data_IF_962497314289
#
_entry.id   IF_962497314289
#
_cell.length_a   1.000
_cell.length_b   1.000
_cell.length_c   1.000
_cell.angle_alpha   90.00
_cell.angle_beta   90.00
_cell.angle_gamma   90.00
#
_symmetry.space_group_name_H-M   'P 1'
#
loop_
_entity.id
_entity.type
_entity.pdbx_description
1 polymer ?
#
# COMPACT_ATOMS: atom_id res chain seq x y z
N UNK A 1 -71.73 26.04 55.29
CA UNK A 1 -70.60 24.36 55.25
C UNK A 1 -69.53 25.11 54.25
N UNK A 2 -68.35 25.50 54.73
CA UNK A 2 -67.01 24.53 53.72
C UNK A 2 -66.05 25.05 54.45
N UNK A 3 -65.41 24.08 54.75
CA UNK A 3 -64.03 24.46 55.48
C UNK A 3 -62.62 24.49 54.13
N UNK A 4 -62.26 25.18 54.79
CA UNK A 4 -60.85 24.56 55.03
C UNK A 4 -59.13 25.98 54.78
N UNK A 5 -58.92 25.72 55.87
CA UNK A 5 -57.81 25.83 56.54
C UNK A 5 -56.36 25.93 55.98
N UNK A 6 -55.19 26.57 56.40
CA UNK A 6 -53.59 26.54 56.30
C UNK A 6 -53.51 28.06 55.52
N UNK A 7 -52.47 28.20 56.21
CA UNK A 7 -51.31 28.47 56.37
C UNK A 7 -50.42 28.09 55.67
N UNK A 8 -49.29 28.62 55.27
CA UNK A 8 -48.21 29.44 56.21
C UNK A 8 -46.90 30.06 55.36
N UNK A 9 -46.23 31.16 55.82
CA UNK A 9 -44.85 31.53 55.70
C UNK A 9 -43.73 31.39 54.74
N UNK A 10 -42.98 32.02 54.07
CA UNK A 10 -42.19 32.11 54.18
C UNK A 10 -41.18 31.42 53.28
N UNK A 11 -40.71 31.51 52.22
CA UNK A 11 -39.10 31.02 51.50
C UNK A 11 -38.78 32.15 50.99
N UNK A 12 -37.71 32.63 51.72
CA UNK A 12 -36.26 32.76 52.15
C UNK A 12 -35.55 33.04 50.83
N UNK A 13 -35.11 34.25 50.19
CA UNK A 13 -34.15 34.55 49.21
C UNK A 13 -32.69 33.87 50.23
N UNK A 14 -32.49 33.06 48.66
CA UNK A 14 -30.87 32.34 49.46
C UNK A 14 -29.93 32.55 48.45
N UNK A 15 -29.39 33.62 47.69
CA UNK A 15 -28.01 33.62 47.27
C UNK A 15 -27.88 31.76 46.17
N UNK A 16 -28.29 32.26 45.25
CA UNK A 16 -27.32 31.11 44.22
C UNK A 16 -26.12 32.12 44.11
N UNK A 17 -24.74 31.66 44.70
CA UNK A 17 -23.64 32.29 44.36
C UNK A 17 -23.44 31.36 42.97
N UNK A 18 -23.24 32.22 42.05
CA UNK A 18 -23.34 31.83 40.62
C UNK A 18 -22.03 31.64 40.70
N UNK A 19 -21.17 30.49 40.91
CA UNK A 19 -19.71 30.41 40.70
C UNK A 19 -19.13 31.13 40.07
N UNK A 20 -18.11 31.81 39.81
CA UNK A 20 -17.29 32.89 38.98
C UNK A 20 -17.13 32.14 37.79
N UNK A 21 -18.04 32.80 37.04
CA UNK A 21 -17.57 32.76 35.46
C UNK A 21 -16.81 34.00 35.35
N UNK A 22 -15.69 32.94 34.82
CA UNK A 22 -14.71 33.20 34.45
C UNK A 22 -14.66 34.18 33.03
N UNK A 23 -14.62 35.23 32.91
CA UNK A 23 -15.07 36.32 31.69
C UNK A 23 -13.97 35.52 30.84
N UNK A 24 -13.89 34.88 30.18
CA UNK A 24 -12.99 34.17 29.18
C UNK A 24 -13.12 35.42 28.24
N UNK A 25 -11.75 35.86 28.11
CA UNK A 25 -11.49 37.27 26.85
C UNK A 25 -11.38 36.92 25.60
N UNK A 26 -11.95 37.89 24.70
CA UNK A 26 -12.17 37.42 23.20
C UNK A 26 -10.67 36.57 22.89
N UNK A 27 -9.36 37.46 23.62
CA UNK A 27 -7.73 37.19 22.98
C UNK A 27 -7.48 36.08 23.45
N UNK A 28 -8.08 35.45 24.61
CA UNK A 28 -7.95 33.93 25.15
C UNK A 28 -8.55 33.08 24.08
N UNK A 29 -9.74 33.19 24.02
CA UNK A 29 -10.85 32.43 23.20
C UNK A 29 -9.79 32.08 21.41
N UNK A 30 -9.66 33.16 20.92
CA UNK A 30 -8.94 33.62 19.55
C UNK A 30 -7.19 32.20 20.13
N UNK A 31 -6.80 32.88 21.24
CA UNK A 31 -5.20 31.98 21.48
C UNK A 31 -6.14 30.88 21.59
N UNK A 32 -7.02 30.00 22.43
CA UNK A 32 -7.59 29.02 22.31
C UNK A 32 -7.41 28.58 21.16
N UNK A 33 -8.42 29.19 19.96
CA UNK A 33 -8.61 28.40 18.76
C UNK A 33 -7.31 28.36 17.69
N UNK A 34 -6.60 29.45 17.70
CA UNK A 34 -5.15 29.06 17.60
C UNK A 34 -3.91 27.85 17.67
N UNK A 35 -4.54 27.78 19.32
CA UNK A 35 -3.33 26.48 19.66
C UNK A 35 -4.19 24.81 19.04
N UNK A 36 -5.32 24.60 19.42
CA UNK A 36 -6.28 24.21 19.00
C UNK A 36 -5.99 23.41 17.45
N UNK A 37 -6.06 24.78 16.82
CA UNK A 37 -5.90 24.72 15.20
C UNK A 37 -4.69 23.74 15.12
N UNK A 38 -3.25 24.57 15.77
CA UNK A 38 -2.18 23.79 15.17
C UNK A 38 -1.75 22.26 16.15
N UNK A 39 -2.37 22.31 16.72
CA UNK A 39 -2.35 20.29 17.24
C UNK A 39 -3.00 19.87 16.18
N UNK A 40 -4.39 20.11 15.95
CA UNK A 40 -5.02 19.51 14.91
C UNK A 40 -3.72 19.15 13.81
N UNK A 41 -3.28 20.55 12.89
CA UNK A 41 -2.47 19.78 11.93
C UNK A 41 -1.06 19.07 12.17
N UNK A 42 -0.43 19.37 13.43
CA UNK A 42 0.42 18.19 13.62
C UNK A 42 -0.13 17.03 14.03
N UNK A 43 -1.15 16.60 14.86
CA UNK A 43 -1.38 15.25 15.22
C UNK A 43 -2.12 14.95 13.63
N UNK A 44 -2.60 15.25 12.76
CA UNK A 44 -3.27 14.33 11.65
C UNK A 44 -1.97 14.51 10.59
N UNK A 45 -1.26 15.07 10.12
CA UNK A 45 0.35 15.19 9.77
C UNK A 45 0.77 13.72 9.81
N UNK A 46 1.23 13.60 11.66
CA UNK A 46 1.80 12.34 12.09
C UNK A 46 1.02 11.23 11.88
N UNK A 47 -0.30 11.38 11.78
CA UNK A 47 -1.10 10.23 11.59
C UNK A 47 -0.88 9.76 10.16
N UNK A 48 -1.39 10.85 9.65
CA UNK A 48 -1.01 10.15 8.30
C UNK A 48 0.50 9.72 7.39
N UNK A 49 1.57 10.33 8.36
CA UNK A 49 2.75 9.85 7.73
C UNK A 49 3.02 8.45 8.70
N UNK A 50 2.81 7.88 9.56
CA UNK A 50 2.67 6.59 9.94
C UNK A 50 1.42 5.40 9.18
N UNK A 51 0.33 5.79 8.81
CA UNK A 51 -0.42 5.24 7.78
C UNK A 51 0.82 4.78 6.34
N UNK A 52 1.35 5.58 6.25
CA UNK A 52 1.90 5.42 4.59
C UNK A 52 3.37 4.81 4.62
N UNK A 53 3.72 4.85 5.89
CA UNK A 53 5.36 3.97 6.47
C UNK A 53 4.51 2.54 6.85
N UNK A 54 3.74 2.73 7.13
CA UNK A 54 3.16 0.83 7.47
C UNK A 54 2.57 0.22 6.01
N UNK A 55 2.05 1.23 5.10
CA UNK A 55 1.77 0.88 3.84
C UNK A 55 3.17 0.38 3.03
N UNK A 56 3.65 0.97 3.17
CA UNK A 56 5.21 0.76 2.51
C UNK A 56 5.99 0.24 3.06
N UNK A 57 6.19 -0.22 4.29
CA UNK A 57 6.39 -1.66 4.84
C UNK A 57 5.87 -2.96 4.57
N UNK A 58 4.44 -2.93 4.51
CA UNK A 58 3.77 -4.18 3.94
C UNK A 58 4.27 -4.10 2.28
N UNK A 59 3.97 -2.72 1.43
CA UNK A 59 4.55 -3.42 0.10
C UNK A 59 5.91 -4.22 -0.08
N UNK A 60 6.62 -3.47 0.66
CA UNK A 60 8.16 -4.00 0.48
C UNK A 60 8.40 -5.24 1.14
N UNK A 61 7.49 -6.07 1.98
CA UNK A 61 7.48 -7.20 2.55
C UNK A 61 7.09 -8.06 1.79
N UNK A 62 5.85 -7.81 0.77
CA UNK A 62 5.29 -8.16 -0.26
C UNK A 62 6.39 -8.57 -1.74
N UNK A 63 6.74 -7.42 -1.87
CA UNK A 63 7.98 -7.39 -2.88
C UNK A 63 8.56 -8.48 -2.85
N UNK A 64 9.36 -8.33 -1.41
CA UNK A 64 10.77 -9.11 -1.03
C UNK A 64 10.01 -10.96 -1.25
N UNK A 65 8.58 -11.00 -1.30
CA UNK A 65 8.43 -12.48 -1.41
C UNK A 65 8.22 -12.49 -2.71
N UNK A 66 8.14 -11.89 -3.54
CA UNK A 66 8.19 -12.10 -4.97
C UNK A 66 9.36 -11.99 -5.95
N UNK A 67 10.47 -11.09 -5.66
CA UNK A 67 11.77 -11.44 -5.67
C UNK A 67 11.85 -12.67 -6.49
N UNK A 68 11.97 -13.81 -5.48
CA UNK A 68 12.68 -15.06 -5.52
C UNK A 68 11.92 -15.71 -6.49
N UNK A 69 10.71 -15.35 -7.04
CA UNK A 69 9.82 -16.15 -8.61
C UNK A 69 10.17 -15.25 -9.26
N UNK A 70 10.59 -14.19 -9.53
CA UNK A 70 11.09 -13.66 -10.54
C UNK A 70 12.44 -14.08 -10.91
N UNK A 71 13.62 -14.51 -9.96
CA UNK A 71 14.87 -14.99 -10.13
C UNK A 71 14.71 -16.41 -10.48
N UNK A 72 13.64 -17.24 -10.05
CA UNK A 72 13.55 -18.19 -10.48
C UNK A 72 13.27 -18.53 -12.48
N UNK A 73 12.70 -17.34 -12.60
CA UNK A 73 11.49 -17.18 -13.86
C UNK A 73 12.92 -17.02 -14.52
N UNK A 74 13.68 -16.36 -13.99
CA UNK A 74 14.97 -15.48 -14.97
C UNK A 74 16.31 -16.84 -14.98
N UNK A 75 16.58 -17.52 -14.08
CA UNK A 75 17.55 -18.58 -14.00
C UNK A 75 16.56 -19.87 -15.45
N UNK A 76 15.50 -20.03 -15.14
CA UNK A 76 15.36 -20.94 -16.28
C UNK A 76 15.11 -20.47 -17.45
N UNK A 77 14.99 -19.06 -17.65
CA UNK A 77 15.41 -18.11 -19.16
C UNK A 77 16.76 -18.75 -19.63
N UNK A 78 17.73 -18.18 -18.29
CA UNK A 78 18.95 -18.57 -18.66
C UNK A 78 19.57 -19.87 -18.91
N UNK A 79 19.06 -20.96 -18.18
CA UNK A 79 19.49 -22.16 -18.46
C UNK A 79 18.71 -22.54 -19.40
N UNK A 80 17.56 -22.21 -20.26
CA UNK A 80 17.22 -22.62 -21.44
C UNK A 80 18.29 -22.20 -22.38
N UNK A 81 18.70 -21.02 -22.43
CA UNK A 81 19.80 -20.44 -23.46
C UNK A 81 21.14 -21.55 -22.86
N UNK A 82 21.25 -21.90 -22.00
CA UNK A 82 22.69 -22.21 -21.84
C UNK A 82 22.93 -23.34 -22.42
N UNK A 83 21.26 -24.53 -22.62
CA UNK A 83 21.30 -25.87 -23.40
C UNK A 83 20.62 -25.71 -24.62
N UNK A 84 20.41 -24.48 -25.25
CA UNK A 84 20.18 -24.42 -26.44
C UNK A 84 21.36 -24.11 -27.53
N UNK A 85 21.28 -24.94 -28.37
CA UNK A 85 22.24 -24.91 -29.65
C UNK A 85 22.69 -23.57 -30.02
N UNK A 86 21.81 -22.45 -30.33
CA UNK A 86 21.98 -21.41 -30.41
C UNK A 86 22.55 -20.00 -29.94
N UNK A 87 22.18 -20.88 -28.25
CA UNK A 87 22.10 -19.68 -27.41
C UNK A 87 21.19 -18.64 -27.09
N UNK A 88 20.33 -18.85 -27.79
CA UNK A 88 18.88 -17.87 -27.67
C UNK A 88 18.03 -18.17 -26.41
N UNK A 89 17.11 -16.57 -26.56
CA UNK A 89 16.26 -17.06 -25.16
C UNK A 89 14.74 -17.35 -25.60
N UNK A 90 13.97 -18.23 -25.30
CA UNK A 90 12.98 -19.25 -25.25
C UNK A 90 12.24 -18.05 -25.59
N UNK A 91 11.02 -18.74 -26.86
CA UNK A 91 10.29 -17.79 -27.78
C UNK A 91 9.18 -18.13 -27.19
N UNK A 92 8.74 -18.79 -26.34
CA UNK A 92 7.88 -19.12 -25.33
C UNK A 92 8.02 -19.64 -23.95
N UNK A 93 6.66 -18.96 -23.25
CA UNK A 93 6.93 -19.41 -21.83
C UNK A 93 7.16 -20.71 -21.81
N UNK A 94 6.23 -21.40 -22.51
CA UNK A 94 5.91 -23.12 -22.17
C UNK A 94 7.24 -23.69 -22.36
N UNK A 95 8.80 -23.14 -22.87
CA UNK A 95 9.43 -23.67 -22.81
C UNK A 95 10.35 -24.09 -21.57
N UNK A 96 9.96 -22.84 -20.83
CA UNK A 96 10.16 -22.78 -19.67
C UNK A 96 10.42 -23.96 -18.44
N UNK A 97 11.19 -24.37 -17.82
CA UNK A 97 10.80 -25.47 -16.83
C UNK A 97 10.55 -25.07 -15.86
N UNK A 98 9.02 -24.46 -15.20
CA UNK A 98 8.86 -24.27 -14.52
C UNK A 98 7.25 -24.99 -13.98
N UNK A 99 7.69 -25.16 -12.77
CA UNK A 99 6.43 -25.69 -12.04
C UNK A 99 5.62 -24.88 -11.06
N UNK A 100 4.69 -25.34 -10.90
CA UNK A 100 3.63 -25.04 -9.89
C UNK A 100 4.40 -25.13 -8.02
N UNK A 101 4.27 -24.66 -7.54
CA UNK A 101 4.76 -24.08 -6.19
C UNK A 101 4.02 -23.93 -4.99
N UNK A 102 3.76 -23.74 -3.58
CA UNK A 102 3.34 -23.32 -2.79
C UNK A 102 3.16 -21.70 -2.73
N UNK A 103 4.57 -20.89 -3.20
CA UNK A 103 4.35 -19.89 -3.73
C UNK A 103 4.00 -18.91 -4.89
N UNK A 104 3.72 -19.74 -6.11
CA UNK A 104 3.05 -19.44 -7.28
C UNK A 104 2.45 -20.39 -7.49
N UNK A 105 1.75 -19.98 -8.92
CA UNK A 105 0.97 -20.46 -9.70
C UNK A 105 1.25 -20.44 -11.21
N UNK A 106 1.32 -21.34 -12.11
CA UNK A 106 0.84 -21.27 -13.70
C UNK A 106 -0.22 -21.10 -14.07
N UNK A 107 -0.75 -20.04 -14.38
CA UNK A 107 -1.84 -19.93 -15.10
C UNK A 107 -1.87 -19.66 -16.59
N UNK A 108 -2.92 -20.07 -17.29
CA UNK A 108 -2.83 -19.04 -18.95
C UNK A 108 -4.29 -18.61 -19.04
N UNK A 109 -4.25 -17.51 -19.90
CA UNK A 109 -5.02 -16.32 -19.69
C UNK A 109 -6.60 -16.76 -21.02
N UNK A 110 -7.25 -16.58 -21.16
CA UNK A 110 -8.40 -16.70 -22.48
C UNK A 110 -7.69 -16.76 -24.06
N UNK A 111 -6.53 -16.21 -24.00
CA UNK A 111 -6.35 -16.05 -25.30
C UNK A 111 -4.66 -16.96 -24.96
N UNK A 112 -4.44 -18.13 -24.24
CA UNK A 112 -4.01 -18.99 -23.93
C UNK A 112 -2.11 -18.68 -23.44
N UNK A 113 -1.75 -17.52 -23.54
CA UNK A 113 -0.34 -16.70 -22.75
C UNK A 113 -0.38 -17.69 -21.79
N UNK A 114 0.75 -18.06 -21.18
CA UNK A 114 0.90 -18.54 -19.83
C UNK A 114 1.32 -17.10 -19.11
N UNK A 115 1.04 -17.61 -17.67
CA UNK A 115 2.03 -16.35 -16.83
C UNK A 115 1.47 -16.68 -15.49
N UNK A 116 3.01 -16.09 -14.43
CA UNK A 116 2.61 -16.68 -12.84
C UNK A 116 2.21 -15.99 -12.46
N UNK A 117 1.13 -16.85 -11.21
CA UNK A 117 0.59 -15.79 -10.43
C UNK A 117 0.94 -15.98 -9.29
N UNK A 118 1.79 -15.22 -8.28
CA UNK A 118 2.04 -15.06 -6.98
C UNK A 118 1.13 -14.60 -6.34
N UNK A 119 -0.19 -14.21 -6.40
CA UNK A 119 -1.04 -13.52 -5.33
C UNK A 119 -0.46 -12.22 -5.50
N UNK A 120 0.24 -11.53 -5.00
CA UNK A 120 0.48 -9.66 -5.20
C UNK A 120 0.82 -9.39 -6.29
N UNK A 121 1.31 -10.32 -6.98
CA UNK A 121 2.33 -10.05 -8.38
C UNK A 121 1.62 -10.70 -9.78
N UNK A 122 1.18 -10.37 -10.63
CA UNK A 122 1.49 -11.38 -11.89
C UNK A 122 2.72 -11.58 -12.89
N UNK A 123 3.17 -12.11 -13.36
CA UNK A 123 4.45 -12.37 -13.79
C UNK A 123 4.25 -12.92 -15.81
N UNK A 124 4.40 -11.92 -16.48
CA UNK A 124 4.00 -12.43 -17.98
C UNK A 124 5.39 -12.24 -18.27
N UNK A 125 5.85 -13.29 -19.56
CA UNK A 125 7.12 -13.07 -20.41
C UNK A 125 7.06 -12.71 -21.65
N UNK A 126 7.61 -11.62 -22.08
CA UNK A 126 7.42 -10.57 -23.00
C UNK A 126 8.45 -11.31 -24.52
N UNK A 127 7.79 -12.15 -24.90
CA UNK A 127 8.82 -12.97 -26.02
C UNK A 127 9.57 -11.66 -27.47
N UNK A 128 9.11 -10.75 -27.12
CA UNK A 128 9.39 -9.90 -28.40
C UNK A 128 10.25 -8.95 -27.43
N UNK A 129 10.38 -8.72 -26.50
CA UNK A 129 12.10 -7.73 -26.31
C UNK A 129 12.77 -8.83 -24.73
N UNK A 130 12.22 -10.12 -25.09
CA UNK A 130 12.78 -10.99 -23.91
C UNK A 130 12.71 -10.61 -22.69
N UNK A 131 11.71 -10.55 -22.14
CA UNK A 131 11.58 -9.61 -20.70
C UNK A 131 10.56 -10.09 -19.70
N UNK A 132 10.88 -10.16 -18.30
CA UNK A 132 9.71 -10.56 -17.40
C UNK A 132 9.51 -9.33 -16.62
N UNK A 133 7.63 -9.43 -16.88
CA UNK A 133 7.37 -8.14 -16.55
C UNK A 133 6.18 -8.95 -15.39
N UNK A 134 6.57 -8.26 -14.40
CA UNK A 134 5.69 -8.61 -13.06
C UNK A 134 5.22 -7.37 -12.73
N UNK A 135 3.85 -7.70 -12.39
CA UNK A 135 2.37 -6.46 -12.62
C UNK A 135 1.24 -6.56 -11.37
N UNK A 136 1.54 -6.20 -10.71
CA UNK A 136 0.34 -5.80 -9.00
C UNK A 136 -0.59 -6.17 -9.37
N UNK A 137 -1.32 -6.70 -8.11
CA UNK A 137 -2.25 -7.16 -8.31
C UNK A 137 -2.83 -6.01 -7.07
N UNK A 138 -4.41 -6.03 -6.88
CA UNK A 138 -5.05 -5.44 -5.97
C UNK A 138 -4.72 -6.03 -4.64
N UNK A 139 -4.19 -6.86 -4.63
CA UNK A 139 -3.39 -7.80 -3.18
C UNK A 139 -2.58 -6.70 -2.87
N UNK A 140 -1.72 -6.49 -3.77
CA UNK A 140 -0.42 -5.29 -3.48
C UNK A 140 -0.79 -4.22 -2.27
N UNK A 141 -1.99 -4.07 -3.15
CA UNK A 141 -2.66 -2.35 -2.35
C UNK A 141 -2.78 -1.29 -3.45
N UNK A 142 -2.19 -1.76 -4.79
CA UNK A 142 -2.48 -1.38 -5.60
C UNK A 142 -2.07 -1.87 -6.94
N UNK A 143 -3.08 -1.68 -7.89
CA UNK A 143 -2.83 -2.50 -9.05
C UNK A 143 -2.16 -2.08 -10.24
N UNK A 144 -1.31 -2.53 -11.11
CA UNK A 144 -0.80 -2.29 -12.35
C UNK A 144 0.65 -1.45 -12.17
N UNK A 145 1.01 -1.44 -11.13
CA UNK A 145 3.52 -1.27 -11.01
C UNK A 145 3.27 -2.54 -11.75
N UNK A 146 4.67 -1.63 -12.95
CA UNK A 146 5.03 -2.93 -13.03
C UNK A 146 6.54 -3.13 -12.94
N UNK A 147 7.25 -4.05 -12.09
CA UNK A 147 8.54 -4.18 -12.59
C UNK A 147 8.77 -5.07 -13.72
N UNK A 148 9.90 -4.55 -14.70
CA UNK A 148 10.44 -5.05 -16.01
C UNK A 148 11.96 -5.69 -16.09
N UNK A 149 11.96 -6.91 -15.79
CA UNK A 149 13.78 -7.46 -15.75
C UNK A 149 13.96 -7.76 -17.43
N UNK A 150 15.14 -6.94 -18.36
CA UNK A 150 15.18 -7.04 -19.45
C UNK A 150 16.66 -8.08 -18.94
N UNK A 151 16.19 -9.75 -20.03
CA UNK A 151 17.12 -10.84 -20.05
C UNK A 151 18.49 -10.09 -20.24
N UNK A 152 18.22 -9.40 -21.60
CA UNK A 152 19.42 -9.16 -22.52
C UNK A 152 20.43 -8.11 -21.75
N UNK A 153 19.88 -6.79 -21.40
CA UNK A 153 20.51 -6.19 -20.57
C UNK A 153 20.98 -6.51 -18.97
N UNK A 154 20.11 -7.62 -18.77
CA UNK A 154 20.89 -7.79 -17.04
C UNK A 154 20.26 -6.74 -16.00
N UNK A 155 19.29 -5.81 -16.60
CA UNK A 155 18.66 -4.59 -16.14
C UNK A 155 17.21 -4.70 -15.70
N UNK A 156 16.72 -3.91 -13.98
CA UNK A 156 15.46 -3.96 -14.04
C UNK A 156 14.82 -2.42 -14.24
N UNK A 157 13.63 -2.34 -14.46
CA UNK A 157 12.64 -1.14 -14.57
C UNK A 157 11.77 -1.05 -13.76
N UNK A 158 11.21 -0.13 -13.29
CA UNK A 158 9.62 0.22 -12.60
C UNK A 158 8.93 1.54 -13.45
N UNK A 159 7.74 0.86 -13.96
CA UNK A 159 6.97 1.86 -14.69
C UNK A 159 5.66 1.66 -13.23
N UNK A 160 5.76 3.03 -13.27
CA UNK A 160 4.60 2.89 -11.93
C UNK A 160 3.41 4.28 -12.83
N UNK A 161 2.13 3.91 -13.54
CA UNK A 161 0.98 4.36 -13.75
C UNK A 161 -0.02 5.55 -13.14
N UNK A 162 0.39 5.77 -11.66
CA UNK A 162 0.01 6.34 -10.65
C UNK A 162 1.39 6.65 -9.53
N UNK A 163 2.22 7.20 -9.87
CA UNK A 163 3.57 7.67 -8.83
C UNK A 163 3.11 8.25 -7.49
N UNK A 164 1.99 9.13 -8.22
CA UNK A 164 1.72 10.10 -6.90
C UNK A 164 0.69 9.41 -5.59
N UNK A 165 0.42 8.06 -6.11
CA UNK A 165 -0.70 7.00 -5.39
C UNK A 165 0.42 5.68 -4.56
N UNK A 166 0.49 5.71 -2.83
CA UNK A 166 0.86 4.72 -2.35
C UNK A 166 0.01 3.43 -2.15
N UNK A 167 0.57 2.57 -2.07
CA UNK A 167 1.98 2.37 -2.48
C UNK A 167 2.42 2.52 -3.50
N UNK A 168 4.35 2.18 -4.12
CA UNK A 168 4.88 2.54 -4.94
C UNK A 168 6.01 1.47 -4.91
N UNK A 169 6.60 1.15 -5.51
CA UNK A 169 7.86 0.08 -5.74
C UNK A 169 9.33 1.18 -5.71
N UNK A 170 10.13 1.47 -4.95
CA UNK A 170 11.34 2.00 -5.35
C UNK A 170 12.37 1.05 -5.69
N UNK A 171 13.10 2.22 -6.66
CA UNK A 171 14.29 1.57 -6.80
C UNK A 171 15.55 0.70 -6.27
N UNK A 172 15.32 1.49 -5.27
CA UNK A 172 16.16 1.04 -4.14
C UNK A 172 15.77 -0.71 -3.41
N UNK A 173 14.62 -0.76 -3.83
CA UNK A 173 14.35 -2.64 -3.33
C UNK A 173 14.74 -3.27 -4.23
N UNK A 174 15.09 -2.80 -5.40
CA UNK A 174 14.98 -3.77 -6.76
C UNK A 174 16.81 -4.41 -6.08
N UNK A 175 16.63 -6.09 -6.72
CA UNK A 175 18.10 -6.72 -5.96
C UNK A 175 19.10 -6.03 -7.08
N UNK A 176 20.13 -5.18 -6.20
CA UNK A 176 21.38 -4.54 -6.78
C UNK A 176 22.13 -6.21 -6.92
N UNK A 177 22.11 -6.25 -8.34
CA UNK A 177 23.78 -7.34 -9.08
C UNK A 177 24.78 -6.54 -8.85
#
# INVERSE_FOLDING_TARGET
MSETAKNTQSKAENNLQVADKHKVSLVELIMILLLVGLVFVFFFGMRQLRIDKAAEALAHEKFEKVIPVIKTAINAAEEFKMNDEFGDYPFDFGLLNLSDTDTYTIKSDENGIMYIDATDFTIHYDTEQYSFIASSTESFGKAGVKVIYVLADASYQVEDPSPERKPTIRDEWLPQD
#
